data_IF_853985261709
#
_entry.id   IF_853985261709
#
_cell.length_a   1.000
_cell.length_b   1.000
_cell.length_c   1.000
_cell.angle_alpha   90.00
_cell.angle_beta   90.00
_cell.angle_gamma   90.00
#
_symmetry.space_group_name_H-M   'P 1'
#
loop_
_entity.id
_entity.type
_entity.pdbx_description
1 polymer ?
#
# COMPACT_ATOMS: atom_id res chain seq x y z
N UNK A 1 -28.54 17.85 6.97
CA UNK A 1 -27.40 17.07 7.44
C UNK A 1 -25.95 18.02 7.82
N UNK A 2 -25.53 17.52 9.27
CA UNK A 2 -24.34 18.40 9.84
C UNK A 2 -23.42 17.43 9.22
N UNK A 3 -21.96 18.11 8.48
CA UNK A 3 -21.35 17.67 7.77
C UNK A 3 -20.47 17.22 9.17
N UNK A 4 -20.07 16.06 9.21
CA UNK A 4 -18.95 15.99 10.44
C UNK A 4 -17.51 16.13 9.85
N UNK A 5 -17.20 17.11 10.77
CA UNK A 5 -15.36 17.60 10.15
C UNK A 5 -14.74 16.83 10.66
N UNK A 6 -14.24 15.95 9.72
CA UNK A 6 -13.14 14.87 9.63
C UNK A 6 -12.26 15.54 9.94
N UNK A 7 -11.65 15.74 11.33
CA UNK A 7 -9.97 16.45 11.42
C UNK A 7 -9.07 15.13 10.97
N UNK A 8 -8.39 15.46 10.16
CA UNK A 8 -7.48 14.41 9.71
C UNK A 8 -6.49 15.19 10.60
N UNK A 9 -5.69 14.10 11.34
CA UNK A 9 -4.80 14.13 12.19
C UNK A 9 -3.75 14.07 11.49
N UNK A 10 -2.83 15.38 11.76
CA UNK A 10 -1.42 15.13 10.74
C UNK A 10 -1.02 13.90 11.90
N UNK A 11 -0.22 13.43 10.19
CA UNK A 11 0.86 12.12 11.03
C UNK A 11 2.18 12.41 11.43
N UNK A 12 2.36 12.19 12.39
CA UNK A 12 3.82 12.92 13.20
C UNK A 12 4.96 12.24 12.39
N UNK A 13 4.85 11.35 11.77
CA UNK A 13 5.75 10.46 11.30
C UNK A 13 5.24 9.87 9.64
N UNK A 14 5.35 10.69 8.46
CA UNK A 14 5.23 10.20 7.75
C UNK A 14 6.36 8.82 7.00
N UNK A 15 5.68 8.12 6.24
CA UNK A 15 6.32 7.09 5.73
C UNK A 15 7.17 7.60 4.14
N UNK A 16 8.23 7.37 5.10
CA UNK A 16 9.65 7.19 2.95
C UNK A 16 8.97 6.71 2.13
N UNK A 17 9.31 7.60 0.53
CA UNK A 17 9.15 6.76 -0.60
C UNK A 17 9.74 5.94 -0.77
N UNK A 18 9.10 4.88 -1.37
CA UNK A 18 9.28 3.17 -1.77
C UNK A 18 10.54 3.63 -2.96
N UNK A 19 11.85 3.32 -2.57
CA UNK A 19 13.11 3.06 -3.61
C UNK A 19 12.17 2.61 -4.99
N UNK A 20 12.92 2.97 -6.33
CA UNK A 20 12.42 2.06 -7.28
C UNK A 20 13.37 1.03 -7.36
N UNK A 21 14.05 0.71 -6.70
CA UNK A 21 14.36 -0.68 -7.10
C UNK A 21 14.12 -1.98 -5.88
N UNK A 22 13.25 -1.37 -4.55
CA UNK A 22 12.61 -2.23 -4.16
C UNK A 22 10.90 -2.06 -4.96
N UNK A 23 10.30 -0.92 -5.43
CA UNK A 23 9.63 -1.17 -6.21
C UNK A 23 9.61 -2.21 -7.27
N UNK A 24 10.74 -1.94 -7.82
CA UNK A 24 10.64 -3.26 -8.74
C UNK A 24 10.68 -4.71 -8.66
N UNK A 25 11.76 -5.09 -7.44
CA UNK A 25 11.70 -6.15 -6.84
C UNK A 25 10.23 -6.70 -6.17
N UNK A 26 9.32 -5.73 -5.54
CA UNK A 26 8.01 -5.97 -5.57
C UNK A 26 7.59 -6.65 -6.52
N UNK A 27 6.93 -5.91 -7.30
CA UNK A 27 6.36 -6.27 -9.04
C UNK A 27 6.82 -7.48 -9.39
N UNK A 28 8.32 -7.90 -9.49
CA UNK A 28 8.67 -9.10 -9.94
C UNK A 28 8.37 -10.34 -9.22
N UNK A 29 8.60 -10.30 -7.73
CA UNK A 29 8.05 -10.91 -6.96
C UNK A 29 6.45 -11.45 -7.04
N UNK A 30 5.58 -10.50 -7.17
CA UNK A 30 4.45 -10.54 -7.55
C UNK A 30 3.82 -11.12 -8.86
N UNK A 31 4.90 -11.07 -9.78
CA UNK A 31 4.42 -11.52 -10.77
C UNK A 31 2.90 -11.04 -11.79
N UNK A 32 3.23 -9.25 -11.53
CA UNK A 32 2.47 -8.76 -11.57
C UNK A 32 0.76 -8.82 -11.65
N UNK A 33 0.55 -10.12 -10.28
CA UNK A 33 -1.00 -10.15 -9.97
C UNK A 33 -0.81 -10.00 -8.60
N UNK A 34 -2.69 -9.25 -8.10
CA UNK A 34 -2.92 -8.88 -7.26
C UNK A 34 -2.55 -10.19 -5.43
N UNK A 35 -1.83 -9.45 -4.68
CA UNK A 35 -1.46 -10.78 -3.77
C UNK A 35 -2.86 -10.29 -2.43
N UNK A 36 -4.10 -9.70 -2.44
CA UNK A 36 -4.71 -9.30 -1.15
C UNK A 36 -5.66 -11.12 -1.13
N UNK A 37 -5.99 -11.23 0.24
CA UNK A 37 -6.31 -12.23 0.13
C UNK A 37 -7.75 -12.75 -0.63
N UNK A 38 -7.70 -13.57 -1.41
CA UNK A 38 -8.70 -14.01 -1.84
C UNK A 38 -8.93 -13.57 -3.67
N UNK A 39 -7.60 -12.91 -3.79
CA UNK A 39 -7.52 -11.97 -5.34
C UNK A 39 -6.43 -12.67 -5.76
N UNK A 40 -6.52 -12.47 -7.19
CA UNK A 40 -5.35 -13.08 -8.22
C UNK A 40 -5.25 -12.58 -9.60
N UNK A 41 -5.99 -11.49 -9.59
CA UNK A 41 -5.93 -11.03 -11.06
C UNK A 41 -4.31 -10.27 -11.86
N UNK A 42 -4.89 -9.97 -12.45
CA UNK A 42 -3.61 -9.29 -13.33
C UNK A 42 -3.98 -8.07 -13.04
N UNK A 43 -2.43 -7.32 -12.33
CA UNK A 43 -2.69 -5.63 -12.37
C UNK A 43 -2.28 -4.77 -13.48
N UNK A 44 -1.38 -5.19 -14.78
CA UNK A 44 -0.65 -4.19 -15.58
C UNK A 44 -1.45 -4.56 -16.84
N UNK A 45 -2.62 -5.08 -16.96
CA UNK A 45 -4.06 -4.95 -18.13
C UNK A 45 -4.74 -5.12 -17.62
N UNK A 46 -5.77 -4.38 -18.20
CA UNK A 46 -7.38 -4.54 -18.05
C UNK A 46 -7.93 -5.81 -18.82
N UNK A 47 -8.83 -6.14 -17.94
CA UNK A 47 -9.56 -7.94 -18.11
C UNK A 47 -10.59 -7.62 -19.44
N UNK A 48 -11.22 -6.37 -19.54
CA UNK A 48 -12.09 -6.44 -20.57
C UNK A 48 -11.42 -5.92 -22.31
N UNK A 49 -10.48 -5.12 -22.20
CA UNK A 49 -10.05 -4.18 -23.15
C UNK A 49 -8.54 -4.36 -23.33
N UNK A 50 -8.00 -5.56 -22.57
CA UNK A 50 -6.91 -5.71 -23.14
C UNK A 50 -5.50 -4.27 -22.66
N UNK A 51 -6.47 -3.20 -22.71
CA UNK A 51 -5.13 -2.15 -22.50
C UNK A 51 -4.43 -2.00 -21.25
N UNK A 52 -3.14 -1.57 -21.54
CA UNK A 52 -2.17 -1.30 -20.47
C UNK A 52 -2.65 -0.38 -19.65
N UNK A 53 -3.28 -0.95 -18.17
CA UNK A 53 -2.99 0.24 -17.09
C UNK A 53 -1.97 -0.55 -16.07
N UNK A 54 -2.22 0.29 -15.06
CA UNK A 54 -1.50 0.38 -13.67
C UNK A 54 -2.97 0.36 -12.90
N UNK A 55 -3.47 -0.89 -12.26
CA UNK A 55 -4.22 -0.92 -11.05
C UNK A 55 -3.95 -1.27 -9.73
N UNK A 56 -2.76 -1.47 -9.65
CA UNK A 56 -1.96 -1.55 -8.41
C UNK A 56 -1.48 -0.94 -7.40
N UNK A 57 -1.95 -1.23 -6.10
CA UNK A 57 -1.84 -0.44 -5.05
C UNK A 57 -0.81 -0.90 -4.23
N UNK A 58 0.38 -0.29 -3.75
CA UNK A 58 1.53 -0.80 -2.72
C UNK A 58 0.63 0.07 -1.55
N UNK A 59 0.45 -1.50 -0.66
CA UNK A 59 -0.12 -1.28 0.80
C UNK A 59 1.07 -1.91 1.82
N UNK A 60 1.10 -1.50 2.93
CA UNK A 60 1.99 -2.06 4.28
C UNK A 60 0.94 -2.80 4.85
N UNK A 61 1.29 -4.12 5.55
CA UNK A 61 1.10 -4.99 6.52
C UNK A 61 0.95 -4.61 7.67
N UNK A 62 1.56 -4.56 8.22
CA UNK A 62 2.41 -3.35 9.31
C UNK A 62 2.59 -2.09 9.02
N UNK A 63 2.30 -1.12 9.64
CA UNK A 63 2.22 0.00 9.54
C UNK A 63 2.98 0.50 9.73
N UNK A 64 3.90 1.51 8.95
CA UNK A 64 5.27 1.96 8.98
C UNK A 64 5.04 2.91 10.72
N UNK A 65 4.02 3.42 11.29
CA UNK A 65 4.40 4.26 12.66
C UNK A 65 3.52 3.31 14.02
N UNK A 66 3.75 2.99 14.51
CA UNK A 66 3.55 1.69 15.73
C UNK A 66 2.21 2.44 16.17
N UNK A 67 2.04 3.84 16.09
CA UNK A 67 0.48 4.23 16.09
C UNK A 67 -0.42 4.29 15.09
N UNK A 68 -0.27 3.71 14.19
CA UNK A 68 -0.75 3.83 12.82
C UNK A 68 -2.47 2.90 12.61
N UNK A 69 -3.19 3.21 12.29
CA UNK A 69 -3.72 2.11 11.95
C UNK A 69 -3.98 0.87 12.42
N UNK A 70 -2.60 0.34 11.49
CA UNK A 70 -1.76 -1.51 11.34
C UNK A 70 -0.55 -1.70 11.87
N UNK A 71 -0.31 -0.43 13.43
CA UNK A 71 0.75 -0.41 13.77
C UNK A 71 1.06 -1.27 14.62
N UNK A 72 2.54 -1.88 14.87
CA UNK A 72 3.30 -2.88 16.03
C UNK A 72 4.11 -2.29 16.50
N UNK A 73 4.27 -2.43 17.44
CA UNK A 73 5.55 -1.36 18.38
C UNK A 73 6.75 -2.95 18.25
N UNK A 74 6.77 -3.68 17.43
CA UNK A 74 7.57 -4.07 17.42
C UNK A 74 8.05 -4.84 15.68
N UNK A 75 7.32 -4.53 15.26
CA UNK A 75 7.04 -5.04 13.82
C UNK A 75 7.16 -3.67 12.80
N UNK A 76 6.72 -2.62 13.35
CA UNK A 76 6.38 -1.39 12.87
C UNK A 76 8.25 -0.81 12.47
N UNK A 77 8.52 -0.34 11.02
CA UNK A 77 9.56 -0.31 11.02
C UNK A 77 10.14 0.91 11.69
N UNK A 78 8.70 2.23 12.39
CA UNK A 78 9.66 3.09 12.63
C UNK A 78 10.36 3.09 14.15
N UNK A 79 11.97 2.96 13.68
CA UNK A 79 13.10 3.33 15.07
C UNK A 79 12.94 4.63 15.22
N UNK A 80 12.10 4.90 16.54
CA UNK A 80 12.37 6.61 17.27
C UNK A 80 13.85 6.61 16.87
#
# INVERSE_FOLDING_TARGET
MTKKKISVQEVSNPRKKLKDAAYARLWAKLAGRCEFRGCNCVLYEDEITTEDCMSAQIAHIVAFSPDGPRGDRQLSHYKK
#
